data_IF_528917334036
#
_entry.id   IF_528917334036
#
_cell.length_a   1.000
_cell.length_b   1.000
_cell.length_c   1.000
_cell.angle_alpha   90.00
_cell.angle_beta   90.00
_cell.angle_gamma   90.00
#
_symmetry.space_group_name_H-M   'P 1'
#
loop_
_entity.id
_entity.type
_entity.pdbx_description
1 polymer ?
#
# COMPACT_ATOMS: atom_id res chain seq x y z
N UNK A 1 -17.50 45.06 42.02
CA UNK A 1 -17.89 43.53 42.25
C UNK A 1 -17.24 42.92 41.00
N UNK A 2 -18.48 43.22 39.68
CA UNK A 2 -18.26 42.66 38.39
C UNK A 2 -16.82 42.74 37.73
N UNK A 3 -16.71 44.56 38.11
CA UNK A 3 -14.90 44.68 36.69
C UNK A 3 -13.98 43.83 37.46
N UNK A 4 -13.62 43.53 39.07
CA UNK A 4 -12.82 42.83 39.08
C UNK A 4 -12.89 40.99 38.67
N UNK A 5 -14.39 40.88 39.00
CA UNK A 5 -14.31 39.44 38.11
C UNK A 5 -14.16 39.35 36.60
N UNK A 6 -14.74 40.18 35.94
CA UNK A 6 -14.77 40.49 34.23
C UNK A 6 -12.43 40.03 34.56
N UNK A 7 -11.94 41.50 35.03
CA UNK A 7 -10.51 41.48 35.47
C UNK A 7 -9.49 40.52 35.42
N UNK A 8 -10.46 39.15 36.55
CA UNK A 8 -9.86 38.41 36.88
C UNK A 8 -9.91 37.35 35.73
N UNK A 9 -11.27 37.16 35.08
CA UNK A 9 -11.77 36.23 34.01
C UNK A 9 -10.53 36.26 32.70
N UNK A 10 -10.30 37.77 32.27
CA UNK A 10 -9.43 38.30 31.47
C UNK A 10 -7.70 37.55 31.52
N UNK A 11 -7.36 37.74 32.74
CA UNK A 11 -6.30 37.14 32.89
C UNK A 11 -5.97 36.02 33.12
N UNK A 12 -7.05 35.04 33.36
CA UNK A 12 -7.13 33.59 33.32
C UNK A 12 -6.83 33.25 31.98
N UNK A 13 -8.27 33.63 31.17
CA UNK A 13 -8.32 33.39 30.20
C UNK A 13 -6.85 33.83 29.19
N UNK A 14 -5.68 35.11 29.48
CA UNK A 14 -4.31 35.10 29.01
C UNK A 14 -4.09 34.34 29.46
N UNK A 15 -3.19 33.73 30.46
CA UNK A 15 -2.67 33.08 31.17
C UNK A 15 -2.90 31.05 30.49
N UNK A 16 -3.92 31.47 30.45
CA UNK A 16 -4.58 29.90 29.49
C UNK A 16 -3.62 29.94 28.21
N UNK A 17 -4.01 30.95 27.35
CA UNK A 17 -3.83 31.17 25.91
C UNK A 17 -1.81 31.09 26.08
N UNK A 18 -1.20 31.69 27.00
CA UNK A 18 0.16 31.52 27.48
C UNK A 18 0.62 29.77 27.01
N UNK A 19 -0.22 29.45 28.23
CA UNK A 19 0.44 27.88 28.86
C UNK A 19 0.10 27.22 27.49
N UNK A 20 -1.08 26.97 26.23
CA UNK A 20 -1.76 26.41 25.27
C UNK A 20 -0.74 26.48 24.67
N UNK A 21 -0.26 27.71 24.03
CA UNK A 21 0.83 27.94 22.77
C UNK A 21 1.91 27.57 23.15
N UNK A 22 2.30 27.08 24.31
CA UNK A 22 3.43 26.72 24.77
C UNK A 22 4.56 28.04 25.04
N UNK A 23 4.45 29.42 25.22
CA UNK A 23 5.22 29.98 25.52
C UNK A 23 5.69 29.91 27.46
N UNK A 24 5.33 29.44 28.09
CA UNK A 24 5.68 28.92 29.17
C UNK A 24 6.17 27.61 29.24
N UNK A 25 6.71 26.95 28.06
CA UNK A 25 7.11 25.52 27.76
C UNK A 25 9.21 25.47 28.19
N UNK A 26 9.34 26.30 27.78
CA UNK A 26 10.65 27.06 28.53
C UNK A 26 11.08 27.31 30.33
N UNK A 27 9.49 27.32 30.99
CA UNK A 27 9.40 27.18 32.50
C UNK A 27 9.40 25.74 33.04
N UNK A 28 9.17 24.53 31.73
CA UNK A 28 8.88 23.60 31.91
C UNK A 28 7.20 23.04 31.97
N UNK A 29 6.53 24.47 32.41
CA UNK A 29 4.97 24.59 32.60
C UNK A 29 3.97 24.54 31.00
N UNK A 30 4.20 23.52 30.41
CA UNK A 30 3.06 23.76 29.20
C UNK A 30 2.75 21.96 28.42
N UNK A 31 1.40 22.58 27.73
CA UNK A 31 1.07 21.08 27.37
C UNK A 31 2.27 20.28 26.90
N UNK A 32 2.13 18.80 27.21
CA UNK A 32 3.20 17.98 26.20
C UNK A 32 2.86 18.08 25.04
N UNK A 33 3.67 18.71 23.60
CA UNK A 33 3.79 17.67 22.62
C UNK A 33 3.53 16.49 22.66
N UNK A 34 2.05 16.12 21.99
CA UNK A 34 1.52 14.49 21.07
C UNK A 34 2.57 14.50 20.16
N UNK A 35 3.79 15.27 19.77
CA UNK A 35 4.66 14.27 19.35
C UNK A 35 4.31 13.10 19.17
N UNK A 36 4.25 11.86 18.00
CA UNK A 36 4.29 10.75 18.64
C UNK A 36 6.09 9.97 18.56
N UNK A 37 6.85 10.53 18.98
CA UNK A 37 8.28 10.08 19.13
C UNK A 37 8.40 8.22 19.27
N UNK A 38 7.59 7.97 19.91
CA UNK A 38 7.36 6.27 19.57
C UNK A 38 7.01 6.10 18.04
N UNK A 39 6.80 7.01 17.27
CA UNK A 39 6.22 6.16 16.05
C UNK A 39 7.59 6.41 15.01
N UNK A 40 9.06 7.34 15.64
CA UNK A 40 10.21 7.08 15.20
C UNK A 40 10.91 6.08 15.73
N UNK A 41 10.48 5.44 16.76
CA UNK A 41 11.41 4.36 17.20
C UNK A 41 10.87 3.13 17.05
N UNK A 42 9.43 2.71 16.51
CA UNK A 42 8.45 1.79 15.83
C UNK A 42 9.18 1.71 14.37
N UNK A 43 9.95 2.44 13.86
CA UNK A 43 9.76 2.32 12.09
C UNK A 43 10.17 1.40 11.53
N UNK A 44 9.93 0.71 10.98
CA UNK A 44 10.79 -0.65 10.41
C UNK A 44 11.42 -0.75 8.79
N UNK A 45 12.49 -0.55 9.13
CA UNK A 45 13.43 -0.82 7.76
C UNK A 45 13.05 0.85 7.32
N UNK A 46 13.56 2.18 7.67
CA UNK A 46 13.03 3.66 7.49
C UNK A 46 14.03 3.46 6.16
N UNK A 47 15.33 3.13 6.19
CA UNK A 47 16.66 2.28 4.92
C UNK A 47 15.97 2.71 3.36
N UNK A 48 14.73 1.39 3.52
CA UNK A 48 14.26 0.85 2.60
C UNK A 48 13.23 2.16 1.65
N UNK A 49 13.14 3.16 1.99
CA UNK A 49 12.14 4.14 1.27
C UNK A 49 13.33 5.07 0.79
N UNK A 50 13.47 5.18 -0.76
CA UNK A 50 14.15 5.89 -1.39
C UNK A 50 12.95 7.37 -2.44
N UNK A 51 12.95 8.36 -1.67
CA UNK A 51 11.95 9.44 -2.53
C UNK A 51 12.89 9.18 -3.95
N UNK A 52 12.17 8.95 -4.62
CA UNK A 52 12.47 9.06 -6.26
C UNK A 52 12.44 10.83 -6.77
N UNK A 53 13.40 11.25 -6.76
CA UNK A 53 12.77 13.04 -7.20
C UNK A 53 12.17 12.71 -8.20
N UNK A 54 10.73 13.59 -8.23
CA UNK A 54 9.99 13.62 -9.67
C UNK A 54 11.19 13.84 -10.77
N UNK A 55 11.25 13.14 -11.89
CA UNK A 55 12.22 13.67 -13.03
C UNK A 55 12.09 15.15 -13.30
N UNK A 56 12.25 15.99 -13.55
CA UNK A 56 12.01 16.83 -14.13
C UNK A 56 12.25 16.58 -15.36
N UNK A 57 11.05 16.93 -15.58
CA UNK A 57 10.65 16.22 -17.53
C UNK A 57 11.34 17.09 -18.55
N UNK A 58 12.65 16.04 -19.34
CA UNK A 58 13.39 16.70 -19.91
C UNK A 58 13.87 15.67 -20.84
N UNK A 59 13.34 15.90 -22.13
CA UNK A 59 13.55 15.66 -23.77
C UNK A 59 13.05 13.94 -23.85
N UNK A 60 12.09 13.86 -24.24
CA UNK A 60 11.86 12.74 -24.97
C UNK A 60 12.46 12.98 -26.49
N UNK A 61 13.14 11.78 -27.14
CA UNK A 61 13.87 12.29 -28.29
C UNK A 61 12.84 11.84 -29.16
N UNK A 62 12.97 12.88 -30.17
CA UNK A 62 12.02 12.54 -31.67
C UNK A 62 12.08 11.32 -32.09
N UNK A 63 11.01 10.99 -32.41
CA UNK A 63 10.89 10.02 -34.32
C UNK A 63 11.82 10.45 -35.49
N UNK A 64 12.93 9.48 -35.74
CA UNK A 64 12.76 9.13 -36.96
C UNK A 64 11.81 8.62 -37.84
N UNK A 65 11.83 9.20 -39.10
CA UNK A 65 11.22 8.82 -40.22
C UNK A 65 11.43 7.57 -40.88
N UNK A 66 10.57 6.59 -41.76
CA UNK A 66 11.28 5.52 -42.59
C UNK A 66 11.50 6.34 -44.38
N UNK A 67 12.68 5.57 -44.65
CA UNK A 67 12.52 5.01 -46.22
C UNK A 67 14.42 4.53 -46.25
N UNK A 68 14.38 3.54 -47.22
CA UNK A 68 13.50 3.04 -48.52
C UNK A 68 14.97 2.48 -49.00
N UNK A 69 13.98 1.66 -49.79
CA UNK A 69 14.92 0.67 -50.65
C UNK A 69 15.81 -0.37 -50.20
N UNK A 70 15.25 -1.85 -50.16
CA UNK A 70 14.87 -2.89 -51.21
C UNK A 70 16.16 -3.43 -52.39
N UNK A 71 16.47 -4.26 -52.42
CA UNK A 71 17.31 -5.46 -53.01
C UNK A 71 17.67 -6.79 -52.24
N UNK A 72 17.38 -7.64 -52.54
CA UNK A 72 17.20 -8.26 -53.57
C UNK A 72 17.49 -10.73 -53.58
N UNK A 73 16.27 -11.10 -53.37
CA UNK A 73 16.55 -12.36 -53.76
C UNK A 73 17.33 -13.30 -52.72
N UNK A 74 17.12 -14.52 -52.18
CA UNK A 74 16.28 -15.41 -53.02
C UNK A 74 15.76 -16.46 -52.08
N UNK A 75 15.00 -17.16 -52.49
CA UNK A 75 13.62 -18.29 -52.03
C UNK A 75 14.62 -20.20 -52.00
N UNK A 76 14.07 -20.80 -51.85
CA UNK A 76 13.36 -21.41 -50.43
C UNK A 76 14.26 -23.04 -50.85
N UNK A 77 14.31 -24.37 -50.06
CA UNK A 77 13.79 -25.41 -49.40
C UNK A 77 14.56 -25.88 -48.52
N UNK A 78 13.96 -27.20 -47.90
CA UNK A 78 13.93 -28.24 -46.58
C UNK A 78 14.37 -29.40 -46.55
N UNK A 79 14.28 -30.21 -45.60
CA UNK A 79 14.74 -31.11 -44.34
C UNK A 79 15.86 -31.61 -44.33
N UNK A 80 16.86 -32.34 -43.62
CA UNK A 80 17.27 -33.14 -43.45
C UNK A 80 17.03 -34.28 -42.25
N UNK A 81 16.90 -35.08 -41.58
CA UNK A 81 16.17 -35.72 -40.43
C UNK A 81 17.58 -36.64 -39.49
N UNK A 82 16.78 -36.43 -38.19
CA UNK A 82 16.86 -37.30 -36.97
C UNK A 82 18.74 -37.69 -36.55
N UNK A 83 18.76 -37.28 -35.32
CA UNK A 83 19.38 -38.28 -34.38
C UNK A 83 19.05 -37.90 -33.19
N UNK A 84 18.18 -39.38 -32.47
CA UNK A 84 17.66 -39.57 -30.86
C UNK A 84 18.96 -39.78 -30.28
N UNK A 85 19.29 -39.30 -29.24
CA UNK A 85 19.81 -39.52 -27.90
C UNK A 85 19.16 -38.54 -26.66
N UNK A 86 18.63 -39.58 -25.55
CA UNK A 86 18.35 -39.61 -24.56
C UNK A 86 19.18 -39.79 -23.75
N UNK A 87 18.79 -39.57 -22.09
CA UNK A 87 19.05 -38.09 -21.39
C UNK A 87 20.10 -37.29 -20.81
N UNK A 88 20.98 -36.38 -21.24
CA UNK A 88 22.06 -35.82 -20.12
C UNK A 88 21.56 -34.67 -19.79
N UNK A 89 21.62 -34.93 -18.36
CA UNK A 89 21.55 -33.50 -17.23
C UNK A 89 20.65 -32.49 -16.97
N UNK A 90 19.71 -32.21 -16.14
CA UNK A 90 19.20 -31.10 -16.02
C UNK A 90 20.79 -30.44 -15.21
N UNK A 91 20.87 -29.67 -16.90
CA UNK A 91 21.58 -27.85 -16.45
C UNK A 91 20.56 -27.55 -15.77
N UNK A 92 20.34 -26.96 -14.26
CA UNK A 92 20.01 -26.41 -13.45
C UNK A 92 20.25 -24.94 -14.29
N UNK A 93 19.71 -24.23 -14.79
CA UNK A 93 19.57 -22.89 -15.14
C UNK A 93 19.77 -22.30 -14.01
N UNK A 94 21.21 -21.66 -13.74
CA UNK A 94 21.42 -20.53 -12.32
C UNK A 94 20.42 -18.98 -13.25
N UNK A 95 19.51 -18.87 -13.01
CA UNK A 95 18.51 -18.02 -13.54
C UNK A 95 19.99 -16.56 -12.45
N UNK A 96 20.24 -16.09 -13.69
CA UNK A 96 21.09 -14.60 -13.59
C UNK A 96 20.36 -13.87 -12.30
N UNK A 97 21.20 -12.88 -11.73
CA UNK A 97 20.45 -12.28 -10.54
C UNK A 97 19.88 -10.75 -11.25
N UNK A 98 18.67 -10.91 -11.88
CA UNK A 98 17.94 -9.52 -11.85
C UNK A 98 17.66 -9.27 -10.72
N UNK A 99 16.76 -7.73 -10.63
CA UNK A 99 16.11 -7.85 -9.37
C UNK A 99 14.68 -8.82 -8.87
N UNK A 100 15.29 -9.30 -7.35
CA UNK A 100 14.07 -10.31 -7.07
C UNK A 100 12.61 -9.12 -7.02
N UNK A 101 11.97 -9.95 -7.53
CA UNK A 101 10.58 -9.42 -7.69
C UNK A 101 9.52 -9.94 -7.03
N UNK A 102 9.21 -9.22 -5.46
CA UNK A 102 8.19 -10.43 -5.12
C UNK A 102 6.47 -9.61 -5.41
N UNK A 103 6.13 -11.01 -5.76
CA UNK A 103 4.70 -10.49 -6.38
C UNK A 103 3.66 -10.50 -4.79
N UNK A 104 3.14 -9.87 -4.46
CA UNK A 104 2.13 -9.69 -3.53
C UNK A 104 0.30 -9.41 -3.99
N UNK A 105 -0.38 -10.47 -3.46
CA UNK A 105 -1.07 -11.15 -3.81
C UNK A 105 -2.38 -10.66 -2.46
N UNK A 106 -3.03 -9.48 -2.51
CA UNK A 106 -3.81 -9.13 -1.34
C UNK A 106 -3.49 -8.96 0.20
N UNK A 107 -3.91 -8.22 1.05
CA UNK A 107 -3.94 -8.07 2.35
C UNK A 107 -5.86 -9.30 2.27
N UNK A 108 -5.61 -10.37 2.62
CA UNK A 108 -6.93 -10.96 2.59
C UNK A 108 -7.39 -11.08 4.08
N UNK A 109 -8.90 -10.72 4.68
CA UNK A 109 -9.47 -11.08 5.38
C UNK A 109 -9.65 -12.31 5.66
N UNK A 110 -10.19 -12.84 5.11
CA UNK A 110 -11.70 -14.24 5.11
C UNK A 110 -10.78 -15.12 3.87
N UNK A 111 -9.50 -14.73 2.87
CA UNK A 111 -9.29 -16.31 2.85
C UNK A 111 -8.43 -17.27 3.16
N UNK A 112 -9.37 -18.27 2.90
CA UNK A 112 -9.21 -19.77 3.22
C UNK A 112 -7.87 -20.35 2.29
N UNK A 113 -7.58 -21.21 3.15
CA UNK A 113 -5.97 -22.00 1.91
C UNK A 113 -6.05 -22.39 0.84
N UNK A 114 -6.68 -21.69 0.16
CA UNK A 114 -7.34 -22.16 -1.35
C UNK A 114 -6.59 -21.37 -2.47
N UNK A 115 -6.29 -19.64 -1.80
CA UNK A 115 -5.42 -18.91 -2.40
C UNK A 115 -3.90 -19.72 -2.20
N UNK A 116 -3.44 -20.23 -1.47
CA UNK A 116 -2.14 -20.58 -1.08
C UNK A 116 -2.21 -22.24 -1.77
N UNK A 117 -3.38 -22.77 -2.23
CA UNK A 117 -3.94 -23.85 -2.93
C UNK A 117 -3.77 -24.17 -4.49
N UNK A 118 -4.13 -22.56 -4.96
CA UNK A 118 -4.54 -22.31 -6.37
C UNK A 118 -2.90 -21.41 -6.84
N UNK A 119 -2.47 -20.73 -5.85
CA UNK A 119 -0.81 -20.39 -5.95
C UNK A 119 0.20 -21.64 -6.32
N UNK A 120 -0.11 -22.60 -5.59
CA UNK A 120 0.95 -23.62 -5.70
C UNK A 120 0.52 -24.87 -7.01
N UNK A 121 -0.78 -24.76 -7.57
CA UNK A 121 -1.17 -25.19 -8.84
C UNK A 121 -0.38 -24.40 -9.69
N UNK A 122 -0.71 -23.12 -10.06
CA UNK A 122 0.34 -22.49 -10.83
C UNK A 122 1.96 -22.51 -10.56
N UNK A 123 2.19 -23.41 -9.92
CA UNK A 123 3.50 -23.31 -9.27
C UNK A 123 4.32 -22.69 -9.06
N UNK A 124 3.88 -21.84 -8.02
CA UNK A 124 4.48 -20.56 -7.03
C UNK A 124 4.46 -21.49 -6.03
N UNK A 125 5.45 -20.57 -4.75
CA UNK A 125 5.90 -20.99 -4.04
C UNK A 125 5.45 -19.58 -2.87
N UNK A 126 4.23 -20.22 -2.52
CA UNK A 126 3.89 -18.72 -1.79
C UNK A 126 4.25 -18.73 -0.12
N UNK A 127 4.19 -17.60 0.25
CA UNK A 127 4.79 -17.13 1.35
C UNK A 127 3.55 -16.49 2.44
N UNK A 128 2.79 -17.34 2.66
CA UNK A 128 1.69 -16.49 4.07
C UNK A 128 2.67 -15.83 5.27
N UNK A 129 2.17 -14.31 5.40
CA UNK A 129 2.37 -13.42 5.82
C UNK A 129 1.11 -12.99 6.77
N UNK A 130 1.11 -13.15 8.05
CA UNK A 130 0.02 -12.60 9.02
C UNK A 130 0.91 -11.79 9.20
N UNK A 131 0.09 -10.08 9.02
CA UNK A 131 0.13 -8.95 9.45
C UNK A 131 -0.92 -8.42 10.63
N UNK A 132 -0.70 -8.46 11.29
CA UNK A 132 -1.64 -7.68 12.87
C UNK A 132 -2.22 -6.10 11.85
N UNK A 133 -3.40 -6.58 11.91
CA UNK A 133 -4.08 -4.78 11.05
C UNK A 133 -3.80 -4.34 11.83
N UNK A 134 -3.67 -2.71 11.94
CA UNK A 134 -4.08 -1.65 12.32
C UNK A 134 -4.87 -1.27 12.94
N UNK A 135 -4.92 -0.38 14.24
CA UNK A 135 -6.87 -0.05 14.98
C UNK A 135 -7.73 0.33 13.73
N UNK A 136 -8.80 -0.97 13.42
CA UNK A 136 -10.03 -0.46 12.31
C UNK A 136 -10.96 -0.39 12.74
N UNK A 137 -11.87 0.41 12.03
CA UNK A 137 -13.13 1.01 12.62
C UNK A 137 -14.70 0.33 12.17
N UNK A 138 -15.11 -0.30 12.60
CA UNK A 138 -16.61 -0.69 12.24
C UNK A 138 -17.78 0.14 13.09
N UNK A 139 -18.16 0.17 11.84
CA UNK A 139 -19.71 0.84 12.22
C UNK A 139 -20.78 -0.18 12.24
N UNK A 140 -21.04 0.18 13.68
CA UNK A 140 -22.12 -0.89 14.15
C UNK A 140 -23.42 -0.67 14.29
N UNK A 141 -24.29 -1.09 12.94
CA UNK A 141 -26.00 -0.83 13.02
C UNK A 141 -27.28 -1.88 14.21
N UNK A 142 -26.39 -1.64 15.31
CA UNK A 142 -27.72 -2.48 16.01
C UNK A 142 -27.67 -4.02 16.07
N UNK A 143 -28.34 -4.30 17.05
CA UNK A 143 -29.40 -5.65 16.58
C UNK A 143 -30.56 -5.79 15.68
N UNK A 144 -30.69 -5.63 14.52
CA UNK A 144 -32.23 -5.38 13.57
C UNK A 144 -33.11 -6.90 14.56
N UNK A 145 -34.52 -6.22 14.13
CA UNK A 145 -35.64 -7.22 15.28
C UNK A 145 -35.73 -8.30 14.54
N UNK A 146 -35.76 -7.87 12.81
CA UNK A 146 -35.89 -9.28 11.85
C UNK A 146 -35.09 -8.92 10.99
N UNK A 147 -35.58 -10.06 9.75
CA UNK A 147 -34.08 -9.70 8.30
C UNK A 147 -34.71 -9.04 7.36
N UNK A 148 -36.51 -8.26 7.33
CA UNK A 148 -36.82 -7.40 6.57
C UNK A 148 -35.96 -5.87 6.94
N UNK A 149 -35.97 -6.00 8.22
CA UNK A 149 -35.22 -4.72 8.73
C UNK A 149 -33.78 -4.73 8.06
N UNK A 150 -32.92 -5.73 8.36
CA UNK A 150 -31.93 -5.54 7.98
C UNK A 150 -31.91 -5.88 6.23
N UNK A 151 -32.34 -6.16 5.60
CA UNK A 151 -32.33 -6.51 3.81
C UNK A 151 -32.60 -4.85 3.83
N UNK A 152 -33.03 -4.37 3.95
CA UNK A 152 -33.86 -2.90 3.85
C UNK A 152 -32.39 -1.84 4.35
N UNK A 153 -31.78 -2.01 5.17
CA UNK A 153 -30.74 -1.20 5.72
C UNK A 153 -29.25 -1.62 4.65
N UNK A 154 -29.25 -3.14 4.00
CA UNK A 154 -28.16 -3.31 3.12
C UNK A 154 -28.70 -2.79 1.86
N UNK A 155 -30.08 -2.61 1.93
CA UNK A 155 -29.93 -2.00 0.38
C UNK A 155 -29.86 -0.39 0.65
N UNK A 156 -29.95 -0.26 1.58
CA UNK A 156 -29.72 1.52 1.50
C UNK A 156 -28.53 1.88 1.39
N UNK A 157 -27.39 0.89 2.05
CA UNK A 157 -25.87 0.95 2.38
C UNK A 157 -25.23 0.71 0.61
N UNK A 158 -25.97 -0.26 -0.16
CA UNK A 158 -25.61 -0.51 -1.12
C UNK A 158 -25.96 0.64 -2.31
N UNK A 159 -27.13 1.51 -1.79
CA UNK A 159 -27.39 2.74 -2.50
C UNK A 159 -26.36 4.01 -2.59
N UNK A 160 -25.90 4.07 -1.12
CA UNK A 160 -24.52 4.97 -1.10
C UNK A 160 -23.12 4.07 -1.72
N UNK A 161 -23.19 3.33 -2.01
CA UNK A 161 -22.07 2.40 -2.89
C UNK A 161 -20.97 2.54 -1.54
N UNK A 162 -21.22 2.36 -0.33
CA UNK A 162 -19.91 1.76 0.42
C UNK A 162 -19.89 0.64 0.13
N UNK A 163 -18.49 0.00 -0.05
CA UNK A 163 -17.69 -1.04 -0.42
C UNK A 163 -18.02 -1.63 0.96
N UNK A 164 -18.78 -2.77 1.65
CA UNK A 164 -18.44 -3.99 2.19
C UNK A 164 -17.27 -3.99 2.55
N UNK A 165 -16.76 -4.33 3.76
CA UNK A 165 -15.61 -4.07 4.51
C UNK A 165 -14.81 -5.49 3.54
N UNK A 166 -13.75 -5.35 2.92
CA UNK A 166 -13.29 -6.27 2.23
C UNK A 166 -12.01 -6.78 3.50
#
# INVERSE_FOLDING_TARGET
MLRSFVLLLILANLAFYAWSHGYLRAAGLGPHDVAEPQRLTQQIHPERLVIAAPESGASAPASSPASGAASAASAPAPPSAASAAKPAASNAVSAAAGPKLCLQVGPYLTAGPEVGAALRAAGLAPVEKQQALGPQWMVFMGPYPDTAALKSKLAELQRLQLKEGS
#
